data_IF_338355861880
#
_entry.id   IF_338355861880
#
_cell.length_a   1.000
_cell.length_b   1.000
_cell.length_c   1.000
_cell.angle_alpha   90.00
_cell.angle_beta   90.00
_cell.angle_gamma   90.00
#
_symmetry.space_group_name_H-M   'P 1'
#
loop_
_entity.id
_entity.type
_entity.pdbx_description
1 polymer ?
#
# COMPACT_ATOMS: atom_id res chain seq x y z
N UNK A 1 8.25 -5.67 -30.73
CA UNK A 1 7.39 -6.28 -29.89
C UNK A 1 7.23 -5.30 -28.39
N UNK A 2 5.75 -4.13 -28.43
CA UNK A 2 5.53 -3.25 -27.21
C UNK A 2 5.14 -3.90 -26.34
N UNK A 3 6.05 -3.88 -25.67
CA UNK A 3 6.05 -4.51 -23.75
C UNK A 3 4.80 -3.16 -23.02
N UNK A 4 3.63 -3.34 -23.53
CA UNK A 4 2.83 -2.09 -22.50
C UNK A 4 1.33 -2.34 -22.33
N UNK A 5 1.35 -3.72 -21.69
CA UNK A 5 -0.12 -4.57 -21.27
C UNK A 5 -0.14 -4.91 -19.78
N UNK A 6 0.73 -5.06 -19.42
CA UNK A 6 1.05 -6.31 -18.63
C UNK A 6 0.87 -5.87 -16.65
N UNK A 7 1.47 -4.75 -16.66
CA UNK A 7 1.82 -4.60 -15.26
C UNK A 7 0.68 -3.87 -14.45
N UNK A 8 -0.34 -3.43 -14.75
CA UNK A 8 -1.76 -2.84 -14.52
C UNK A 8 -3.16 -3.56 -14.29
N UNK A 9 -2.91 -4.89 -15.03
CA UNK A 9 -4.20 -5.29 -15.77
C UNK A 9 -4.09 -7.07 -14.34
N UNK A 10 -3.16 -7.43 -13.31
CA UNK A 10 -2.88 -7.80 -12.53
C UNK A 10 -2.83 -7.67 -11.00
N UNK A 11 -2.79 -6.62 -10.72
CA UNK A 11 -2.51 -5.95 -9.74
C UNK A 11 -3.50 -6.20 -8.00
N UNK A 12 -4.85 -6.44 -8.79
CA UNK A 12 -5.68 -6.90 -7.97
C UNK A 12 -5.64 -8.51 -7.41
N UNK A 13 -5.38 -9.69 -8.66
CA UNK A 13 -4.85 -10.84 -8.20
C UNK A 13 -3.60 -10.73 -7.52
N UNK A 14 -2.64 -9.70 -7.54
CA UNK A 14 -1.45 -9.77 -6.47
C UNK A 14 -1.71 -9.45 -5.03
N UNK A 15 -2.84 -8.39 -4.63
CA UNK A 15 -3.38 -8.09 -3.65
C UNK A 15 -3.68 -9.20 -3.01
N UNK A 16 -4.90 -10.27 -4.05
CA UNK A 16 -5.19 -11.56 -3.05
C UNK A 16 -4.21 -12.47 -2.68
N UNK A 17 -3.48 -12.82 -3.19
CA UNK A 17 -2.34 -13.54 -2.82
C UNK A 17 -1.58 -12.98 -1.77
N UNK A 18 -1.23 -11.97 -1.48
CA UNK A 18 -0.97 -11.44 -0.86
C UNK A 18 -1.95 -11.17 0.54
N UNK A 19 -2.44 -11.08 0.41
CA UNK A 19 -3.84 -11.23 1.80
C UNK A 19 -4.03 -12.52 2.34
N UNK A 20 -4.11 -13.69 1.22
CA UNK A 20 -4.23 -14.70 2.04
C UNK A 20 -3.17 -15.63 2.59
N UNK A 21 -2.11 -14.86 2.33
CA UNK A 21 -0.79 -15.07 2.95
C UNK A 21 -0.65 -14.59 3.89
N UNK A 22 -0.95 -13.69 4.30
CA UNK A 22 -1.25 -12.41 5.94
C UNK A 22 -0.14 -11.27 5.05
N UNK A 23 0.46 -11.19 4.05
CA UNK A 23 1.57 -10.28 3.60
C UNK A 23 0.78 -9.09 4.08
N UNK A 24 1.78 -7.96 3.51
CA UNK A 24 1.57 -6.56 3.98
C UNK A 24 2.17 -5.88 1.85
N UNK A 25 1.77 -4.87 2.44
CA UNK A 25 2.28 -3.64 1.27
C UNK A 25 2.65 -2.53 1.64
N UNK A 26 3.48 -1.53 1.10
CA UNK A 26 4.27 -0.01 1.74
C UNK A 26 3.43 0.52 0.81
N UNK A 27 3.07 1.66 1.67
CA UNK A 27 2.15 2.71 1.63
C UNK A 27 3.21 3.92 1.57
N UNK A 28 3.42 4.53 0.75
CA UNK A 28 4.06 6.19 0.87
C UNK A 28 3.26 7.16 0.64
N UNK A 29 3.36 8.13 1.79
CA UNK A 29 2.45 9.33 2.21
C UNK A 29 3.41 10.36 2.14
N UNK A 30 2.70 11.30 1.11
CA UNK A 30 3.71 12.29 0.66
C UNK A 30 2.76 13.32 2.13
N UNK A 31 4.18 14.15 1.86
CA UNK A 31 3.82 15.34 3.21
C UNK A 31 2.89 16.71 2.13
N UNK A 32 1.85 17.16 3.25
CA UNK A 32 1.38 18.35 2.31
C UNK A 32 1.68 19.95 2.57
N UNK A 33 2.18 20.12 1.39
CA UNK A 33 3.27 21.19 1.13
C UNK A 33 4.67 21.36 0.50
N UNK A 34 4.76 19.89 0.53
CA UNK A 34 6.58 19.84 -0.15
C UNK A 34 6.16 19.55 -2.10
N UNK A 35 7.42 20.45 -2.54
CA UNK A 35 7.29 20.29 -3.70
C UNK A 35 8.68 19.26 -3.89
N UNK A 36 8.22 18.34 -4.46
CA UNK A 36 9.11 16.98 -4.75
C UNK A 36 9.87 16.49 -3.92
N UNK A 37 10.88 17.41 -3.31
CA UNK A 37 11.84 17.09 -2.67
C UNK A 37 11.96 16.70 -0.83
N UNK A 38 10.88 16.35 -0.71
CA UNK A 38 10.55 16.14 0.43
C UNK A 38 10.79 14.18 1.09
N UNK A 39 11.52 13.82 1.80
CA UNK A 39 11.24 12.63 2.49
C UNK A 39 9.62 11.90 2.60
N UNK A 40 9.25 11.09 2.16
CA UNK A 40 8.24 10.51 1.93
C UNK A 40 8.19 9.41 3.42
N UNK A 41 7.06 9.29 4.15
CA UNK A 41 6.43 8.40 5.05
C UNK A 41 6.10 7.29 4.54
N UNK A 42 6.85 5.91 4.60
CA UNK A 42 6.51 5.04 4.07
C UNK A 42 6.29 3.52 5.08
N UNK A 43 5.03 3.35 5.03
CA UNK A 43 4.84 2.43 5.76
C UNK A 43 4.38 1.19 5.49
N UNK A 44 4.96 0.11 6.09
CA UNK A 44 4.87 -1.62 5.70
C UNK A 44 3.65 -2.01 6.61
N UNK A 45 2.24 -2.23 5.90
CA UNK A 45 0.74 -2.70 6.47
C UNK A 45 0.32 -4.03 5.78
N UNK A 46 0.13 -4.66 6.56
CA UNK A 46 -0.55 -6.49 6.48
C UNK A 46 -1.85 -6.05 6.06
N UNK A 47 -2.17 -6.34 4.95
CA UNK A 47 -3.39 -6.25 4.02
C UNK A 47 -4.43 -7.25 4.89
N UNK A 48 -5.68 -6.96 5.29
CA UNK A 48 -6.55 -7.26 6.27
C UNK A 48 -7.59 -8.05 5.05
N UNK A 49 -8.38 -6.99 4.61
CA UNK A 49 -9.66 -7.83 3.61
C UNK A 49 -9.17 -6.88 2.15
N UNK A 50 -9.62 -7.54 0.92
CA UNK A 50 -9.93 -6.89 -0.09
C UNK A 50 -11.25 -6.91 -0.51
N UNK A 51 -12.07 -5.97 -1.02
CA UNK A 51 -13.69 -5.99 -1.62
C UNK A 51 -13.46 -5.44 -2.92
N UNK A 52 -14.13 -5.09 -3.75
CA UNK A 52 -14.82 -4.71 -4.81
C UNK A 52 -13.88 -2.94 -4.58
N UNK A 53 -14.39 -2.03 -3.61
CA UNK A 53 -14.35 -0.82 -3.51
C UNK A 53 -13.60 -0.50 -2.65
N UNK A 54 -12.89 -1.02 -1.94
CA UNK A 54 -11.60 -1.20 -0.61
C UNK A 54 -11.08 -1.87 -0.36
N UNK A 55 -9.54 -1.68 0.18
CA UNK A 55 -8.21 -2.64 0.50
C UNK A 55 -8.31 -2.29 1.98
N UNK A 56 -8.71 -2.81 2.89
CA UNK A 56 -8.69 -2.77 4.62
C UNK A 56 -6.90 -3.57 4.70
N UNK A 57 -6.12 -2.51 5.70
CA UNK A 57 -5.35 -2.79 5.83
C UNK A 57 -4.78 -2.56 7.47
N UNK A 58 -3.85 -3.03 8.08
CA UNK A 58 -3.67 -2.55 9.50
C UNK A 58 -3.40 -1.39 9.39
N UNK A 59 -3.95 -0.86 11.03
CA UNK A 59 -3.33 0.39 11.00
C UNK A 59 -1.77 0.51 11.22
N UNK A 60 -1.49 2.04 10.69
CA UNK A 60 0.38 2.12 10.31
C UNK A 60 0.58 2.57 11.70
N UNK A 61 1.83 2.16 12.25
CA UNK A 61 2.79 2.21 13.49
C UNK A 61 3.90 2.73 13.24
N UNK A 62 4.27 3.35 14.05
CA UNK A 62 5.65 3.73 14.46
C UNK A 62 6.09 3.62 15.54
N UNK A 63 6.96 3.20 16.45
CA UNK A 63 7.90 2.91 17.23
C UNK A 63 6.93 1.99 18.30
N UNK A 64 5.66 1.44 18.01
CA UNK A 64 5.50 0.99 18.91
C UNK A 64 3.72 1.93 19.37
N UNK A 65 3.88 2.93 18.37
CA UNK A 65 2.38 3.96 18.32
C UNK A 65 1.62 3.75 17.55
N UNK A 66 0.41 3.91 17.99
CA UNK A 66 -0.14 3.75 16.75
C UNK A 66 -0.71 5.25 15.94
N UNK A 67 -0.66 5.61 14.42
CA UNK A 67 -0.61 6.88 13.82
C UNK A 67 -1.91 6.96 13.54
N UNK A 68 -2.64 8.00 14.22
CA UNK A 68 -3.78 8.82 13.68
C UNK A 68 -3.16 9.77 12.49
N UNK A 69 -3.87 9.54 11.33
CA UNK A 69 -3.91 10.00 10.02
C UNK A 69 -5.63 10.99 9.82
#
# INVERSE_FOLDING_TARGET
MPANRSRTMQWRRCLEQIQERGGAIEIAVAHAGDDDDGAHLIWRVRVLALSADEIVVEQPAALGQIVHI
#
